data_IF_840475209973
#
_entry.id   IF_840475209973
#
_cell.length_a   1.000
_cell.length_b   1.000
_cell.length_c   1.000
_cell.angle_alpha   90.00
_cell.angle_beta   90.00
_cell.angle_gamma   90.00
#
_symmetry.space_group_name_H-M   'P 1'
#
loop_
_entity.id
_entity.type
_entity.pdbx_description
1 polymer ?
#
# COMPACT_ATOMS: atom_id res chain seq x y z
N UNK A 1 8.85 -1.98 18.03
CA UNK A 1 8.19 -1.87 16.74
C UNK A 1 9.40 -2.41 16.01
N UNK A 2 8.74 -2.81 14.58
CA UNK A 2 9.59 -2.68 13.65
C UNK A 2 9.87 -1.71 12.38
N UNK A 3 11.35 -1.58 12.44
CA UNK A 3 11.65 -0.72 11.21
C UNK A 3 12.16 -0.90 9.70
N UNK A 4 11.84 -1.46 8.80
CA UNK A 4 12.81 -1.70 7.52
C UNK A 4 13.15 -0.45 6.56
N UNK A 5 14.21 -0.74 6.20
CA UNK A 5 14.78 0.62 5.18
C UNK A 5 15.12 -0.26 4.15
N UNK A 6 15.42 0.83 3.10
CA UNK A 6 15.94 0.48 1.90
C UNK A 6 17.31 0.28 1.93
N UNK A 7 18.23 0.13 2.48
CA UNK A 7 19.47 -0.14 2.94
C UNK A 7 19.42 -1.95 3.32
N UNK A 8 17.80 -2.04 2.93
CA UNK A 8 17.97 -3.76 3.47
C UNK A 8 18.41 -4.39 4.72
N UNK A 9 17.87 -3.41 5.72
CA UNK A 9 17.74 -3.94 7.03
C UNK A 9 16.56 -3.96 7.72
N UNK A 10 16.08 -4.16 9.01
CA UNK A 10 15.18 -4.59 9.70
C UNK A 10 15.89 -4.65 11.05
N UNK A 11 15.22 -3.55 11.91
CA UNK A 11 15.33 -2.71 13.28
C UNK A 11 14.05 -3.41 13.85
N UNK A 12 13.91 -3.43 15.11
CA UNK A 12 13.61 -3.58 16.52
C UNK A 12 14.40 -2.93 17.82
N UNK A 13 13.17 -1.91 17.70
CA UNK A 13 12.99 -1.15 18.71
C UNK A 13 12.03 -1.44 19.92
N UNK A 14 12.70 -1.02 20.96
CA UNK A 14 11.46 -1.04 22.46
C UNK A 14 10.30 0.10 21.82
N UNK A 15 9.78 -0.22 22.14
CA UNK A 15 8.21 1.31 21.63
C UNK A 15 8.63 2.64 23.11
N UNK A 16 8.36 1.82 23.96
CA UNK A 16 8.17 2.31 25.12
C UNK A 16 9.33 3.49 25.15
N UNK A 17 11.09 3.10 25.10
CA UNK A 17 12.05 3.48 25.37
C UNK A 17 13.16 4.22 24.36
N UNK A 18 12.67 3.54 23.25
CA UNK A 18 13.46 4.10 21.57
C UNK A 18 15.07 2.91 21.66
N UNK A 19 14.66 1.99 22.71
CA UNK A 19 16.51 1.41 22.49
C UNK A 19 15.89 0.16 21.59
N UNK A 20 17.01 0.23 20.77
CA UNK A 20 17.25 -0.87 19.81
C UNK A 20 17.81 -2.32 20.26
N UNK A 21 16.63 -3.33 20.38
CA UNK A 21 16.45 -4.62 20.77
C UNK A 21 17.37 -5.65 19.71
N UNK A 22 17.63 -4.86 18.56
CA UNK A 22 18.03 -5.56 17.51
C UNK A 22 17.95 -5.04 15.97
N UNK A 23 18.79 -5.75 15.17
CA UNK A 23 19.27 -5.22 13.92
C UNK A 23 19.53 -6.40 13.20
N UNK A 24 19.30 -6.57 12.08
CA UNK A 24 19.32 -7.65 10.62
C UNK A 24 19.38 -6.71 9.60
N UNK A 25 21.17 -7.10 9.31
CA UNK A 25 20.83 -6.24 7.81
C UNK A 25 20.93 -7.38 6.77
N UNK A 26 20.54 -7.53 5.64
CA UNK A 26 19.97 -9.01 4.68
C UNK A 26 20.91 -8.66 3.36
N UNK A 27 21.75 -7.63 3.55
CA UNK A 27 22.61 -7.89 2.43
C UNK A 27 22.77 -6.51 1.43
N UNK A 28 23.16 -6.30 0.55
CA UNK A 28 23.92 -4.96 -0.31
C UNK A 28 22.38 -4.69 -1.36
N UNK A 29 21.49 -3.84 -0.94
CA UNK A 29 20.61 -3.69 -2.21
C UNK A 29 20.91 -2.97 -3.19
N UNK A 30 20.55 -3.33 -4.20
CA UNK A 30 20.80 -2.82 -5.70
C UNK A 30 20.51 -0.97 -6.03
N UNK A 31 21.61 -0.46 -6.69
CA UNK A 31 21.70 0.69 -6.65
C UNK A 31 20.48 1.38 -7.79
N UNK A 32 19.96 2.69 -7.66
CA UNK A 32 19.07 3.09 -8.56
C UNK A 32 19.62 3.27 -9.53
N UNK A 33 20.65 3.59 -10.08
CA UNK A 33 21.82 4.11 -11.02
C UNK A 33 21.70 2.35 -12.12
N UNK A 34 22.16 1.11 -11.28
CA UNK A 34 21.83 0.05 -11.83
C UNK A 34 20.60 -0.68 -12.73
N UNK A 35 19.17 0.34 -12.19
CA UNK A 35 17.73 0.25 -12.82
C UNK A 35 17.74 1.03 -14.10
N UNK A 36 16.64 0.97 -15.17
CA UNK A 36 16.40 1.26 -16.08
C UNK A 36 15.91 2.35 -16.13
N UNK A 37 15.35 2.96 -15.12
CA UNK A 37 14.57 3.89 -14.31
C UNK A 37 14.52 3.82 -12.49
N UNK A 38 13.33 4.59 -12.15
CA UNK A 38 13.06 4.70 -10.65
C UNK A 38 13.35 5.90 -9.93
N UNK A 39 12.95 5.90 -9.06
CA UNK A 39 13.70 7.65 -7.93
C UNK A 39 13.35 7.49 -6.73
N UNK A 40 14.84 5.77 -5.96
CA UNK A 40 14.99 5.40 -5.07
C UNK A 40 16.01 4.72 -5.27
N UNK A 41 16.98 5.36 -4.52
CA UNK A 41 18.61 4.83 -4.34
C UNK A 41 18.92 4.99 -3.08
N UNK A 42 19.12 3.66 -2.21
CA UNK A 42 18.95 2.58 -2.97
C UNK A 42 17.49 1.61 -2.72
N UNK A 43 17.61 0.83 -3.73
CA UNK A 43 16.44 0.08 -3.80
C UNK A 43 16.78 -1.10 -3.14
N UNK A 44 16.14 -1.64 -1.77
CA UNK A 44 16.17 -2.76 -0.89
C UNK A 44 14.57 -2.73 -0.46
N UNK A 45 14.23 -2.81 0.87
CA UNK A 45 12.95 -2.87 1.44
C UNK A 45 12.19 -1.87 1.16
N UNK A 46 11.87 -1.85 0.23
CA UNK A 46 10.16 -0.66 0.01
C UNK A 46 9.33 -0.80 0.16
N UNK A 47 8.74 -2.03 0.36
CA UNK A 47 7.23 -2.68 0.40
C UNK A 47 7.08 -2.70 2.44
N UNK A 48 6.07 -2.32 3.06
CA UNK A 48 6.12 -2.22 4.63
C UNK A 48 6.00 -3.69 4.67
N UNK A 49 6.73 -4.46 5.97
CA UNK A 49 7.10 -5.75 6.46
C UNK A 49 5.99 -6.11 6.88
N UNK A 50 5.60 -7.31 6.79
CA UNK A 50 4.09 -7.92 7.67
C UNK A 50 4.69 -8.46 8.70
N UNK A 51 3.92 -8.69 9.89
CA UNK A 51 4.12 -9.59 11.00
C UNK A 51 3.23 -10.52 11.76
N UNK A 52 3.49 -11.72 11.33
CA UNK A 52 2.71 -12.72 12.57
C UNK A 52 3.65 -12.94 13.48
N UNK A 53 2.33 -12.20 14.61
CA UNK A 53 2.50 -12.26 16.31
C UNK A 53 2.65 -13.70 16.79
N UNK A 54 1.83 -14.17 16.44
CA UNK A 54 1.41 -15.45 16.98
C UNK A 54 1.95 -16.73 16.59
N UNK A 55 2.97 -16.20 15.53
CA UNK A 55 4.05 -17.38 15.11
C UNK A 55 5.44 -16.89 15.13
N UNK A 56 5.70 -15.57 15.93
CA UNK A 56 6.56 -14.59 16.36
C UNK A 56 7.49 -14.37 15.02
N UNK A 57 6.84 -13.86 13.93
CA UNK A 57 7.45 -13.94 12.46
C UNK A 57 7.55 -12.07 11.84
N UNK A 58 8.63 -11.91 11.57
CA UNK A 58 8.73 -10.48 10.67
C UNK A 58 9.16 -11.21 9.32
N UNK A 59 8.03 -11.13 7.80
CA UNK A 59 7.89 -11.22 6.68
C UNK A 59 8.07 -9.84 6.09
N UNK A 60 9.76 -9.44 5.16
CA UNK A 60 9.97 -8.60 4.25
C UNK A 60 10.00 -9.07 2.76
N UNK A 61 10.65 -8.38 2.36
CA UNK A 61 11.20 -8.15 1.20
C UNK A 61 12.18 -7.66 0.60
N UNK A 62 13.47 -8.21 0.34
CA UNK A 62 14.53 -7.65 -0.34
C UNK A 62 15.10 -7.42 -1.43
N UNK A 63 15.56 -6.36 -1.71
CA UNK A 63 16.40 -6.56 -3.22
C UNK A 63 17.73 -6.66 -3.49
N UNK A 64 17.87 -7.56 -4.00
CA UNK A 64 19.66 -7.47 -4.14
C UNK A 64 20.03 -8.49 -5.40
N UNK A 65 20.96 -7.73 -5.80
CA UNK A 65 21.62 -8.56 -7.11
C UNK A 65 20.95 -8.67 -8.23
N UNK A 66 19.88 -8.08 -8.19
CA UNK A 66 18.54 -7.91 -9.17
C UNK A 66 17.48 -8.68 -8.78
N UNK A 67 17.69 -9.93 -7.44
CA UNK A 67 16.75 -11.25 -7.17
C UNK A 67 15.92 -10.22 -5.52
N UNK A 68 14.44 -10.49 -6.00
CA UNK A 68 13.41 -10.16 -4.85
C UNK A 68 13.56 -11.21 -4.09
N UNK A 69 13.79 -11.18 -3.03
CA UNK A 69 13.87 -12.86 -1.42
C UNK A 69 12.78 -12.05 -0.43
N UNK A 70 11.88 -13.25 -0.29
CA UNK A 70 11.03 -13.25 0.79
C UNK A 70 12.11 -13.50 2.01
N UNK A 71 11.74 -12.49 3.10
CA UNK A 71 12.38 -13.27 4.13
C UNK A 71 11.81 -13.40 5.13
N UNK A 72 11.87 -14.47 6.05
CA UNK A 72 11.54 -14.36 7.41
C UNK A 72 12.02 -13.97 8.38
N UNK A 73 12.30 -13.15 9.11
CA UNK A 73 12.85 -13.14 10.64
C UNK A 73 11.91 -13.33 11.80
N UNK A 74 13.14 -13.86 12.88
CA UNK A 74 12.58 -14.65 14.36
C UNK A 74 12.39 -12.90 14.95
N UNK A 75 11.23 -12.71 15.26
CA UNK A 75 10.58 -11.03 15.80
C UNK A 75 11.40 -11.19 17.12
N UNK A 76 11.60 -11.85 17.94
CA UNK A 76 12.30 -11.66 19.11
C UNK A 76 13.77 -11.56 18.76
N UNK A 77 14.49 -11.57 17.66
CA UNK A 77 16.18 -11.92 17.73
C UNK A 77 16.72 -11.49 16.43
N UNK A 78 15.66 -10.66 15.45
CA UNK A 78 15.78 -10.51 14.24
C UNK A 78 16.68 -11.74 13.39
N UNK A 79 16.97 -12.83 13.84
CA UNK A 79 17.78 -13.78 13.32
C UNK A 79 16.92 -14.13 11.68
N UNK A 80 17.32 -14.43 10.89
CA UNK A 80 16.85 -14.92 9.41
C UNK A 80 16.38 -16.24 9.26
N UNK A 81 15.40 -16.64 9.65
CA UNK A 81 14.50 -18.22 9.98
C UNK A 81 14.91 -18.97 8.61
N UNK A 82 14.17 -18.61 7.70
CA UNK A 82 14.25 -18.50 5.99
C UNK A 82 14.43 -17.54 5.17
N UNK A 83 14.39 -17.82 4.10
CA UNK A 83 14.41 -16.73 2.96
C UNK A 83 14.36 -17.61 1.62
N UNK A 84 13.80 -16.89 0.88
CA UNK A 84 13.57 -17.34 -0.97
C UNK A 84 13.48 -16.73 -1.57
N UNK A 85 13.42 -16.77 -3.20
CA UNK A 85 13.11 -15.74 -4.09
C UNK A 85 11.79 -15.82 -4.23
N UNK A 86 11.61 -14.52 -4.66
CA UNK A 86 10.09 -14.08 -4.69
C UNK A 86 9.53 -13.01 -5.86
N UNK A 87 10.74 -13.07 -7.52
CA UNK A 87 10.91 -12.71 -8.57
C UNK A 87 8.94 -12.91 -8.85
N UNK A 88 8.38 -12.38 -9.83
CA UNK A 88 7.33 -12.89 -10.76
C UNK A 88 7.85 -14.03 -11.83
N UNK A 89 7.38 -14.86 -11.99
CA UNK A 89 7.61 -16.07 -12.98
C UNK A 89 8.03 -15.44 -14.54
N UNK A 90 9.12 -15.21 -15.54
CA UNK A 90 9.53 -15.15 -16.31
C UNK A 90 9.54 -13.54 -16.09
N UNK A 91 9.72 -12.65 -15.28
CA UNK A 91 9.76 -11.53 -15.57
C UNK A 91 11.45 -11.12 -15.36
N UNK A 92 11.78 -9.85 -15.68
CA UNK A 92 12.80 -8.80 -15.55
C UNK A 92 12.97 -8.62 -14.29
N UNK A 93 13.59 -8.54 -13.03
CA UNK A 93 13.07 -8.53 -11.50
C UNK A 93 13.91 -6.72 -11.84
N UNK A 94 14.74 -6.04 -12.92
CA UNK A 94 15.25 -4.64 -12.99
C UNK A 94 14.15 -3.88 -13.26
N UNK A 95 13.06 -4.28 -14.06
CA UNK A 95 12.24 -3.70 -14.41
C UNK A 95 10.91 -3.47 -13.68
N UNK A 96 10.73 -4.28 -12.30
CA UNK A 96 9.24 -4.57 -11.12
C UNK A 96 10.00 -3.72 -10.03
N UNK A 97 9.31 -3.50 -9.31
CA UNK A 97 9.56 -2.94 -7.82
C UNK A 97 8.69 -3.51 -6.82
N UNK A 98 8.96 -3.93 -6.10
CA UNK A 98 7.90 -4.23 -4.65
C UNK A 98 7.63 -3.17 -3.80
N UNK A 99 6.89 -2.04 -3.80
CA UNK A 99 6.37 -1.10 -3.03
C UNK A 99 5.19 -1.58 -2.34
N UNK A 100 4.25 -2.58 -2.32
CA UNK A 100 3.25 -2.21 -1.74
C UNK A 100 3.21 -2.89 -0.21
N UNK A 101 2.45 -2.82 0.93
CA UNK A 101 3.00 -3.42 1.91
C UNK A 101 2.41 -4.90 1.46
N UNK A 102 3.17 -5.78 2.53
CA UNK A 102 3.19 -7.15 2.63
C UNK A 102 1.50 -7.32 3.01
N UNK A 103 0.72 -8.37 2.87
CA UNK A 103 -0.61 -9.18 3.72
C UNK A 103 0.21 -10.51 4.13
N UNK A 104 -0.52 -10.90 5.24
CA UNK A 104 -0.86 -12.10 5.73
C UNK A 104 -1.84 -12.88 6.06
N UNK A 105 -2.53 -13.84 5.42
CA UNK A 105 -3.70 -14.69 5.10
C UNK A 105 -3.79 -15.90 4.66
N UNK A 106 -4.58 -16.87 5.58
CA UNK A 106 -4.57 -18.37 5.27
C UNK A 106 -2.92 -18.95 5.30
N UNK A 107 -2.21 -18.23 6.23
CA UNK A 107 -0.77 -19.04 6.30
C UNK A 107 -0.21 -18.81 4.69
N UNK A 108 -0.27 -17.26 4.33
CA UNK A 108 0.48 -17.05 2.99
C UNK A 108 0.59 -15.47 3.38
N UNK A 109 2.16 -15.50 2.83
CA UNK A 109 2.26 -14.31 2.31
C UNK A 109 2.14 -13.83 0.96
N UNK A 110 1.77 -12.57 0.77
CA UNK A 110 1.02 -11.92 -0.19
C UNK A 110 2.00 -10.64 -0.63
N UNK A 111 2.58 -10.26 -1.77
CA UNK A 111 3.43 -9.95 -2.51
C UNK A 111 3.05 -9.08 -3.49
N UNK A 112 2.68 -7.34 -3.70
CA UNK A 112 2.39 -7.06 -5.04
C UNK A 112 3.64 -7.01 -5.91
N UNK A 113 3.61 -6.83 -6.99
CA UNK A 113 4.57 -5.79 -7.59
C UNK A 113 3.98 -5.30 -8.88
N UNK A 114 4.73 -3.92 -9.12
CA UNK A 114 4.52 -2.74 -10.37
C UNK A 114 5.97 -2.69 -10.89
N UNK A 115 5.42 -1.54 -11.44
CA UNK A 115 6.85 -1.12 -11.95
C UNK A 115 7.35 -0.12 -11.43
N UNK A 116 8.85 0.28 -11.99
CA UNK A 116 9.55 1.67 -11.14
C UNK A 116 8.74 2.53 -11.47
N UNK A 117 9.69 3.83 -10.76
CA UNK A 117 8.94 5.08 -11.29
C UNK A 117 9.69 5.64 -12.69
N UNK A 118 8.36 6.00 -13.71
CA UNK A 118 9.20 6.12 -14.91
C UNK A 118 8.60 5.23 -15.98
N UNK A 119 7.83 4.15 -15.46
CA UNK A 119 7.45 2.98 -16.53
C UNK A 119 8.36 2.06 -17.51
N UNK A 120 9.67 1.98 -17.17
CA UNK A 120 10.53 1.46 -18.34
C UNK A 120 10.89 0.38 -17.86
N UNK A 121 10.92 -0.31 -19.78
CA UNK A 121 10.44 -1.54 -19.40
C UNK A 121 9.55 -2.52 -19.72
N UNK A 122 9.31 -4.21 -19.88
CA UNK A 122 8.37 -4.84 -19.92
C UNK A 122 8.09 -5.59 -18.86
N UNK A 123 7.34 -4.18 -17.56
CA UNK A 123 6.88 -5.02 -16.48
C UNK A 123 5.47 -5.47 -16.79
N UNK A 124 4.74 -5.91 -15.36
CA UNK A 124 3.47 -6.37 -15.38
C UNK A 124 2.57 -6.15 -13.69
N UNK A 125 1.84 -5.64 -13.63
CA UNK A 125 1.13 -6.04 -12.50
C UNK A 125 1.22 -7.04 -11.28
N UNK A 126 1.84 -7.94 -10.64
CA UNK A 126 1.45 -9.16 -9.98
C UNK A 126 1.11 -9.05 -8.48
N UNK A 127 0.30 -10.08 -8.47
CA UNK A 127 0.10 -10.70 -7.10
C UNK A 127 0.92 -12.03 -6.78
N UNK A 128 1.72 -12.21 -5.81
CA UNK A 128 2.26 -13.65 -5.43
C UNK A 128 2.02 -14.03 -4.30
N UNK A 129 1.71 -14.99 -3.77
CA UNK A 129 1.30 -15.83 -2.59
C UNK A 129 2.39 -17.21 -1.81
N UNK A 130 3.35 -16.48 -1.54
CA UNK A 130 4.59 -17.67 -0.80
C UNK A 130 3.69 -18.69 0.44
N UNK A 131 4.08 -19.72 0.90
CA UNK A 131 3.92 -20.51 2.60
C UNK A 131 4.31 -19.45 3.07
N UNK A 132 3.51 -18.98 4.62
CA UNK A 132 4.47 -18.42 5.75
C UNK A 132 5.24 -19.75 6.49
N UNK A 133 4.70 -20.48 6.20
CA UNK A 133 6.03 -21.72 6.97
C UNK A 133 6.82 -22.05 6.79
N UNK A 134 7.96 -21.45 5.29
CA UNK A 134 8.87 -22.21 5.26
C UNK A 134 9.42 -21.61 3.87
N UNK A 135 10.75 -21.32 3.57
CA UNK A 135 11.05 -21.53 1.99
C UNK A 135 10.48 -22.26 0.91
N UNK A 136 9.89 -23.69 0.84
CA UNK A 136 9.38 -24.40 0.35
C UNK A 136 8.06 -24.47 -0.31
N UNK A 137 7.62 -25.47 -1.07
CA UNK A 137 6.15 -25.26 -1.43
C UNK A 137 5.77 -24.33 -2.58
N UNK A 138 4.75 -24.40 -3.05
CA UNK A 138 4.23 -23.18 -4.60
C UNK A 138 4.02 -22.17 -4.47
N UNK A 139 4.61 -21.07 -4.92
CA UNK A 139 4.39 -20.13 -4.77
C UNK A 139 2.91 -19.82 -6.03
N UNK A 140 1.79 -19.50 -5.68
CA UNK A 140 0.66 -18.53 -6.50
C UNK A 140 1.08 -17.77 -6.74
N UNK A 141 0.76 -17.55 -8.32
CA UNK A 141 0.70 -15.87 -9.05
C UNK A 141 -0.09 -15.67 -9.88
N UNK A 142 -0.76 -14.41 -9.38
CA UNK A 142 -2.02 -13.48 -10.91
C UNK A 142 -0.74 -12.77 -11.28
N UNK A 143 -1.05 -12.34 -12.37
CA UNK A 143 -0.46 -11.84 -13.43
C UNK A 143 -1.69 -10.63 -13.86
N UNK A 144 -1.68 -9.29 -13.67
CA UNK A 144 -2.92 -8.39 -14.49
C UNK A 144 -2.53 -8.81 -15.91
N UNK A 145 -3.51 -8.72 -16.37
CA UNK A 145 -3.94 -9.49 -18.01
C UNK A 145 -3.58 -7.96 -18.94
N UNK A 146 -3.15 -7.07 -18.56
CA UNK A 146 -2.45 -6.17 -19.67
C UNK A 146 -1.67 -6.35 -20.20
N UNK A 147 -0.89 -5.89 -21.55
CA UNK A 147 -0.17 -6.17 -22.33
C UNK A 147 1.37 -5.89 -21.60
N UNK A 148 1.15 -4.91 -21.00
CA UNK A 148 2.03 -4.47 -20.28
C UNK A 148 1.65 -3.34 -19.56
N UNK A 149 2.53 -3.10 -18.46
CA UNK A 149 2.02 -1.73 -17.06
C UNK A 149 1.08 -3.01 -16.36
N UNK A 150 -0.24 -2.32 -15.64
CA UNK A 150 -1.12 -2.32 -14.77
C UNK A 150 -0.67 -2.86 -13.02
N UNK A 151 0.53 -1.86 -12.72
CA UNK A 151 1.40 -1.92 -11.33
C UNK A 151 0.23 -2.00 -10.47
N UNK A 152 0.34 -2.57 -9.35
CA UNK A 152 -0.31 -2.85 -8.09
C UNK A 152 0.99 -2.44 -7.18
N UNK A 153 0.75 -1.01 -7.35
CA UNK A 153 1.52 -0.24 -6.48
C UNK A 153 1.70 0.71 -5.08
N UNK A 154 -0.23 0.65 -5.09
CA UNK A 154 0.15 1.48 -4.01
C UNK A 154 0.36 0.61 -2.62
N UNK A 155 1.35 1.80 -2.09
CA UNK A 155 1.62 1.28 -0.56
C UNK A 155 1.05 1.02 0.58
N UNK A 156 -0.23 1.12 0.94
CA UNK A 156 -1.33 0.50 1.44
C UNK A 156 -1.53 -0.97 1.32
N UNK A 157 -1.03 -1.53 0.15
CA UNK A 157 -1.00 -3.33 -0.25
C UNK A 157 -2.72 -3.48 -0.32
N UNK A 158 -3.02 -4.81 -0.49
CA UNK A 158 -3.96 -5.27 -0.57
C UNK A 158 -4.66 -5.47 0.33
N UNK A 159 -5.97 -5.24 0.24
CA UNK A 159 -7.09 -5.43 1.66
C UNK A 159 -7.55 -6.58 1.45
N UNK A 160 -7.75 -7.27 2.59
CA UNK A 160 -8.08 -8.85 3.22
C UNK A 160 -9.66 -8.33 3.40
N UNK A 161 -10.52 -9.48 3.28
CA UNK A 161 -11.72 -9.70 3.79
C UNK A 161 -11.69 -10.91 4.61
N UNK A 162 -12.86 -11.05 5.59
CA UNK A 162 -12.60 -11.96 6.67
C UNK A 162 -12.75 -13.49 5.31
N UNK A 163 -13.18 -13.63 4.20
CA UNK A 163 -13.06 -15.01 3.95
C UNK A 163 -11.34 -15.24 3.18
N UNK A 164 -10.36 -14.38 3.53
CA UNK A 164 -9.39 -14.10 2.78
C UNK A 164 -9.25 -13.81 1.34
N UNK A 165 -10.80 -12.89 0.98
CA UNK A 165 -9.94 -12.51 -0.91
C UNK A 165 -9.39 -11.25 -0.52
N UNK A 166 -8.42 -10.98 -1.07
CA UNK A 166 -7.57 -9.81 -1.52
C UNK A 166 -8.56 -9.22 -2.38
N UNK A 167 -8.10 -7.57 -2.27
CA UNK A 167 -8.79 -6.54 -3.05
C UNK A 167 -7.81 -5.56 -3.64
N UNK A 168 -7.27 -5.53 -4.97
CA UNK A 168 -6.20 -4.89 -5.18
C UNK A 168 -6.57 -3.87 -6.33
N UNK A 169 -6.20 -2.38 -6.49
CA UNK A 169 -5.92 -1.34 -7.87
C UNK A 169 -4.90 -1.88 -8.40
N UNK A 170 -5.17 -1.57 -10.05
CA UNK A 170 -4.45 -1.59 -10.83
C UNK A 170 -3.99 0.26 -11.13
N UNK A 171 -2.90 0.63 -11.51
CA UNK A 171 -2.32 1.64 -11.99
C UNK A 171 -2.32 1.68 -13.53
N UNK A 172 -2.24 2.47 -14.50
CA UNK A 172 -2.22 2.47 -15.72
C UNK A 172 -1.95 0.82 -16.53
N UNK A 173 -3.02 0.73 -17.88
CA UNK A 173 -2.38 -0.35 -18.76
C UNK A 173 -2.20 -0.11 -19.76
N UNK A 174 -1.29 -0.55 -20.16
CA UNK A 174 -0.81 -0.34 -22.04
C UNK A 174 -1.58 -0.10 -22.66
N UNK A 175 -2.96 -0.38 -22.93
CA UNK A 175 -4.14 -0.05 -23.79
C UNK A 175 -4.90 1.32 -23.68
N UNK A 176 -4.86 2.41 -24.67
CA UNK A 176 -5.27 3.55 -24.27
C UNK A 176 -6.78 3.87 -24.83
N UNK A 177 -7.33 2.64 -25.86
CA UNK A 177 -8.79 2.77 -26.22
C UNK A 177 -9.45 1.76 -25.91
N UNK A 178 -8.96 0.61 -25.48
CA UNK A 178 -9.87 -0.50 -24.71
C UNK A 178 -9.17 -1.37 -23.30
N UNK A 179 -10.39 -1.68 -22.77
CA UNK A 179 -9.93 -1.91 -21.14
C UNK A 179 -9.46 -3.18 -21.19
N UNK A 180 -8.33 -3.03 -20.25
CA UNK A 180 -7.27 -4.15 -20.10
C UNK A 180 -6.74 -4.84 -18.98
N UNK A 181 -7.92 -4.41 -17.79
CA UNK A 181 -7.83 -4.43 -16.76
C UNK A 181 -6.24 -3.72 -15.89
N UNK A 182 -5.90 -2.33 -16.91
CA UNK A 182 -5.60 -1.24 -16.21
C UNK A 182 -6.36 -0.42 -15.39
N UNK A 183 -6.25 0.14 -14.62
CA UNK A 183 -6.92 1.00 -13.83
C UNK A 183 -8.57 0.53 -13.05
N UNK A 184 -8.33 -0.36 -12.69
CA UNK A 184 -9.50 -1.32 -11.84
C UNK A 184 -9.40 -1.94 -10.39
N UNK A 185 -10.10 -2.24 -10.10
CA UNK A 185 -9.88 -2.83 -8.74
C UNK A 185 -10.57 -4.34 -8.97
N UNK A 186 -9.77 -5.36 -8.38
CA UNK A 186 -9.21 -6.74 -8.61
C UNK A 186 -10.23 -7.32 -7.29
N UNK A 187 -10.51 -8.57 -7.58
CA UNK A 187 -11.07 -9.46 -6.51
C UNK A 187 -10.37 -10.87 -6.53
N UNK A 188 -9.36 -11.28 -6.16
CA UNK A 188 -8.56 -12.27 -6.03
C UNK A 188 -8.89 -13.24 -5.15
N UNK A 189 -9.23 -14.46 -5.32
CA UNK A 189 -9.67 -15.53 -4.08
C UNK A 189 -7.94 -15.42 -3.28
N UNK A 190 -8.22 -16.08 -2.45
CA UNK A 190 -6.74 -16.92 -1.53
C UNK A 190 -5.69 -17.59 -2.13
N UNK A 191 -6.10 -17.97 -3.22
CA UNK A 191 -5.42 -19.09 -4.27
C UNK A 191 -5.13 -18.40 -5.06
N UNK A 192 -5.47 -16.66 -5.37
CA UNK A 192 -5.28 -15.98 -6.63
C UNK A 192 -5.73 -16.22 -7.98
N UNK A 193 -7.11 -16.71 -7.66
CA UNK A 193 -8.07 -16.76 -9.15
C UNK A 193 -8.30 -15.37 -9.01
N UNK A 194 -9.04 -14.70 -10.25
CA UNK A 194 -9.66 -13.83 -10.04
C UNK A 194 -10.93 -14.40 -9.98
N UNK A 195 -12.13 -13.09 -8.90
CA UNK A 195 -13.54 -13.65 -8.79
C UNK A 195 -14.21 -12.06 -8.57
N UNK A 196 -13.41 -11.31 -9.47
CA UNK A 196 -14.78 -9.94 -10.17
C UNK A 196 -13.48 -8.82 -9.96
N UNK A 197 -14.21 -7.98 -10.93
CA UNK A 197 -13.21 -6.60 -10.94
C UNK A 197 -14.56 -5.66 -10.92
N UNK A 198 -14.32 -3.88 -10.86
CA UNK A 198 -14.40 -2.93 -11.46
C UNK A 198 -13.84 -2.19 -11.85
N UNK A 199 -13.91 -1.35 -12.93
CA UNK A 199 -13.14 -0.73 -13.29
C UNK A 199 -14.09 0.50 -14.18
N UNK A 200 -13.67 1.95 -14.26
CA UNK A 200 -14.51 3.40 -14.40
C UNK A 200 -14.14 3.09 -15.85
N UNK A 201 -15.69 3.61 -16.79
CA UNK A 201 -15.86 3.27 -17.96
C UNK A 201 -15.31 3.68 -18.86
N UNK A 202 -14.26 5.39 -18.50
CA UNK A 202 -13.07 5.45 -19.17
C UNK A 202 -11.51 5.04 -18.78
N UNK A 203 -12.16 4.12 -18.17
CA UNK A 203 -10.57 3.36 -17.69
C UNK A 203 -9.17 3.76 -18.78
N UNK A 204 -9.17 2.93 -19.86
CA UNK A 204 -8.62 3.32 -20.81
C UNK A 204 -7.94 4.54 -21.35
N UNK A 205 -8.67 5.63 -21.05
CA UNK A 205 -8.29 6.99 -21.60
C UNK A 205 -7.74 7.37 -20.32
N UNK A 206 -7.99 6.99 -19.22
CA UNK A 206 -7.05 7.15 -17.90
C UNK A 206 -5.68 6.76 -18.03
N UNK A 207 -5.68 5.66 -18.46
CA UNK A 207 -4.00 5.28 -18.56
C UNK A 207 -3.55 5.42 -19.60
N UNK A 208 -3.71 6.42 -20.82
CA UNK A 208 -3.23 7.07 -21.41
C UNK A 208 -3.30 8.59 -21.18
N UNK A 209 -3.71 9.45 -20.40
CA UNK A 209 -3.56 10.23 -19.27
C UNK A 209 -2.69 10.40 -18.11
N UNK A 210 -2.28 9.42 -17.60
CA UNK A 210 -1.64 8.55 -16.75
C UNK A 210 -2.21 9.08 -15.11
N UNK A 211 -3.70 8.60 -15.21
CA UNK A 211 -4.26 9.15 -13.70
C UNK A 211 -4.81 7.60 -13.71
N UNK A 212 -3.64 7.47 -12.74
CA UNK A 212 -3.89 5.77 -11.97
C UNK A 212 -5.35 5.32 -10.76
N UNK A 213 -5.80 4.89 -11.46
CA UNK A 213 -6.98 4.29 -9.91
C UNK A 213 -6.42 3.89 -8.78
N UNK A 214 -5.07 2.86 -9.42
CA UNK A 214 -4.51 2.10 -8.23
C UNK A 214 -3.34 3.05 -7.83
N UNK A 215 -3.03 4.73 -7.61
CA UNK A 215 -2.68 5.40 -6.87
C UNK A 215 -2.79 5.32 -5.04
N UNK A 216 -3.95 4.59 -4.99
CA UNK A 216 -4.08 4.20 -3.46
C UNK A 216 -4.95 3.09 -3.39
N UNK A 217 -4.85 1.96 -2.13
CA UNK A 217 -5.52 1.15 -2.31
C UNK A 217 -7.35 0.71 -1.60
N UNK A 218 -7.65 -0.06 -2.40
CA UNK A 218 -8.89 -0.39 -1.85
C UNK A 218 -9.10 -0.52 -0.79
N UNK A 219 -10.50 0.64 -0.07
CA UNK A 219 -10.47 0.40 1.53
C UNK A 219 -12.00 -0.52 1.88
N UNK A 220 -12.07 -1.51 2.54
CA UNK A 220 -12.86 -2.00 2.75
C UNK A 220 -13.96 -1.60 3.82
N UNK A 221 -14.85 -1.27 3.61
CA UNK A 221 -16.17 -0.97 4.63
C UNK A 221 -17.18 -1.85 5.00
N UNK A 222 -17.92 -1.95 6.27
CA UNK A 222 -18.87 -2.25 6.88
C UNK A 222 -20.10 -2.41 5.68
N UNK A 223 -20.87 -3.21 5.87
CA UNK A 223 -21.85 -3.65 4.75
C UNK A 223 -21.64 -4.26 3.15
N UNK A 224 -20.49 -5.22 2.90
CA UNK A 224 -19.78 -6.18 1.73
C UNK A 224 -19.87 -4.38 1.06
N UNK A 225 -18.83 -3.67 1.08
CA UNK A 225 -19.03 -2.66 0.61
C UNK A 225 -17.26 -2.12 0.60
N UNK A 226 -16.90 -1.55 -0.57
CA UNK A 226 -15.37 -1.00 -0.54
C UNK A 226 -15.58 0.14 -1.37
N UNK A 227 -14.34 1.16 -1.12
CA UNK A 227 -13.98 2.56 -1.70
C UNK A 227 -12.65 2.38 -2.29
N UNK A 228 -12.49 3.00 -3.69
CA UNK A 228 -11.25 3.52 -4.19
C UNK A 228 -11.85 5.14 -4.84
N UNK A 229 -10.48 5.45 -4.41
CA UNK A 229 -10.04 6.45 -5.35
C UNK A 229 -8.76 7.05 -5.93
N UNK A 230 -8.23 7.78 -6.94
CA UNK A 230 -6.91 7.80 -7.49
C UNK A 230 -6.56 9.20 -8.15
N UNK A 231 -5.72 9.52 -8.91
CA UNK A 231 -5.47 10.19 -9.40
C UNK A 231 -6.50 11.20 -10.50
N UNK A 232 -7.23 10.58 -10.68
CA UNK A 232 -8.91 11.52 -10.86
C UNK A 232 -9.57 12.60 -9.84
N UNK A 233 -9.25 12.46 -8.89
CA UNK A 233 -9.46 12.64 -7.62
C UNK A 233 -11.52 11.87 -7.13
N UNK A 234 -11.60 11.39 -8.09
CA UNK A 234 -13.05 10.76 -8.25
C UNK A 234 -13.36 9.27 -7.38
N UNK A 235 -13.64 9.76 -6.12
CA UNK A 235 -14.08 7.89 -5.54
C UNK A 235 -15.45 7.02 -5.88
N UNK A 236 -15.29 5.71 -6.19
CA UNK A 236 -15.81 5.06 -6.17
C UNK A 236 -16.36 4.21 -4.82
N UNK A 237 -17.41 3.88 -4.37
CA UNK A 237 -18.50 2.98 -3.68
C UNK A 237 -18.67 2.12 -4.67
N UNK A 238 -18.10 0.77 -3.78
CA UNK A 238 -17.78 -0.49 -4.92
C UNK A 238 -19.02 -1.23 -3.48
N UNK A 239 -19.53 -2.36 -4.12
CA UNK A 239 -20.39 -3.64 -3.70
C UNK A 239 -19.07 -4.47 -3.67
N UNK A 240 -18.78 -5.60 -2.39
CA UNK A 240 -17.80 -6.31 -2.28
C UNK A 240 -18.50 -7.60 -2.64
N UNK A 241 -19.96 -7.76 -2.81
CA UNK A 241 -20.49 -9.00 -3.59
C UNK A 241 -20.56 -9.18 -4.94
N UNK A 242 -20.56 -7.97 -5.81
CA UNK A 242 -20.34 -8.21 -7.04
C UNK A 242 -20.07 -6.59 -7.49
N UNK A 243 -18.36 -6.45 -7.43
CA UNK A 243 -17.51 -4.78 -7.78
C UNK A 243 -17.95 -4.61 -9.00
N UNK A 244 -18.86 -4.93 -9.98
CA UNK A 244 -19.66 -4.46 -11.25
C UNK A 244 -19.06 -4.19 -12.40
N UNK A 245 -17.75 -4.77 -12.31
CA UNK A 245 -17.55 -4.59 -14.19
C UNK A 245 -16.82 -3.42 -14.29
N UNK A 246 -17.06 -3.10 -15.90
CA UNK A 246 -17.17 -1.80 -16.39
C UNK A 246 -18.09 -0.45 -16.19
N UNK A 247 -17.60 0.42 -15.18
CA UNK A 247 -18.47 1.62 -15.26
C UNK A 247 -19.63 1.34 -14.23
N UNK A 248 -20.01 0.37 -13.19
CA UNK A 248 -21.04 -0.09 -13.01
C UNK A 248 -20.91 0.26 -11.15
N UNK A 249 -20.22 1.62 -11.15
CA UNK A 249 -20.01 1.22 -8.91
C UNK A 249 -21.39 1.43 -8.31
N UNK A 250 -21.20 1.36 -7.32
CA UNK A 250 -22.76 1.88 -6.25
C UNK A 250 -23.00 3.43 -6.42
N UNK A 251 -21.73 3.84 -6.49
CA UNK A 251 -21.96 5.64 -6.60
C UNK A 251 -20.47 5.90 -6.90
N UNK A 252 -20.43 7.59 -7.13
CA UNK A 252 -19.44 7.53 -7.18
C UNK A 252 -19.01 9.74 -7.14
N UNK A 253 -18.41 10.11 -6.74
CA UNK A 253 -18.22 11.53 -6.51
C UNK A 253 -17.07 12.31 -6.79
N UNK A 254 -16.93 13.54 -7.26
CA UNK A 254 -15.74 14.21 -7.06
C UNK A 254 -15.32 14.55 -5.74
N UNK A 255 -13.95 14.26 -5.38
CA UNK A 255 -13.36 14.44 -3.31
C UNK A 255 -12.78 15.52 -3.84
N UNK A 256 -11.49 15.24 -4.39
CA UNK A 256 -10.47 15.88 -4.77
C UNK A 256 -9.71 16.45 -5.86
N UNK A 257 -8.31 16.56 -6.23
CA UNK A 257 -7.95 16.96 -7.46
C UNK A 257 -7.19 15.21 -7.57
N UNK A 258 -5.99 14.81 -6.60
CA UNK A 258 -5.70 13.70 -6.63
C UNK A 258 -4.88 12.88 -5.39
N UNK A 259 -5.55 11.49 -5.46
CA UNK A 259 -5.09 10.94 -4.05
C UNK A 259 -4.10 10.02 -4.01
N UNK A 260 -3.39 9.91 -3.26
CA UNK A 260 -2.33 8.80 -3.06
C UNK A 260 -2.13 7.76 -1.68
N UNK A 261 -1.62 6.73 -1.55
CA UNK A 261 -1.68 6.20 -0.64
C UNK A 261 -2.40 5.20 0.51
N UNK A 262 -2.83 5.48 0.95
CA UNK A 262 -4.22 4.55 2.03
C UNK A 262 -5.27 5.53 2.71
N UNK A 263 -6.36 4.98 2.61
CA UNK A 263 -7.49 5.96 3.09
C UNK A 263 -7.64 5.43 4.43
N UNK A 264 -8.16 6.51 5.51
CA UNK A 264 -8.73 5.53 6.66
C UNK A 264 -10.34 5.87 7.17
N UNK A 265 -10.80 4.57 7.76
CA UNK A 265 -12.37 5.13 8.30
C UNK A 265 -12.66 4.74 9.61
N UNK A 266 -13.63 5.32 9.96
CA UNK A 266 -14.12 5.15 11.72
C UNK A 266 -15.75 6.11 11.35
N UNK A 267 -16.85 5.27 12.31
CA UNK A 267 -17.95 5.86 12.25
C UNK A 267 -18.84 6.88 11.47
N UNK A 268 -18.38 6.05 9.73
CA UNK A 268 -19.04 6.60 8.76
C UNK A 268 -18.32 7.38 7.97
N UNK A 269 -17.26 7.69 8.32
CA UNK A 269 -16.47 8.44 7.67
C UNK A 269 -15.25 7.98 6.92
N UNK A 270 -15.06 8.46 5.81
CA UNK A 270 -13.92 8.05 4.85
C UNK A 270 -13.08 9.14 5.30
N UNK A 271 -11.30 9.01 5.74
CA UNK A 271 -10.36 10.13 5.64
C UNK A 271 -9.67 10.03 4.20
N UNK A 272 -9.61 10.83 3.38
CA UNK A 272 -8.83 10.61 1.89
C UNK A 272 -7.86 11.48 1.87
N UNK A 273 -6.50 10.91 1.41
CA UNK A 273 -5.30 11.87 1.64
C UNK A 273 -4.95 12.41 -0.02
N UNK A 274 -5.57 13.25 0.22
CA UNK A 274 -5.57 14.28 -1.22
C UNK A 274 -4.33 15.17 -1.63
N UNK A 275 -3.85 15.43 -2.41
CA UNK A 275 -2.60 16.45 -3.35
C UNK A 275 -2.81 17.40 -2.35
N UNK A 276 -3.73 18.28 -2.24
CA UNK A 276 -4.05 18.96 -1.05
C UNK A 276 -4.66 19.20 0.06
N UNK A 277 -4.55 18.16 0.48
CA UNK A 277 -5.12 17.43 2.19
C UNK A 277 -5.48 16.73 2.38
N UNK A 278 -6.01 16.39 3.67
CA UNK A 278 -7.29 15.43 3.99
C UNK A 278 -8.43 16.14 4.11
N UNK A 279 -9.34 15.09 2.85
CA UNK A 279 -10.66 15.33 2.90
C UNK A 279 -11.57 14.17 3.75
N UNK A 280 -12.39 14.71 4.38
CA UNK A 280 -13.25 13.82 5.34
C UNK A 280 -14.49 13.77 4.35
N UNK A 281 -14.74 12.47 4.40
CA UNK A 281 -16.05 12.19 3.33
C UNK A 281 -16.93 11.21 3.85
N UNK A 282 -18.44 11.43 4.18
CA UNK A 282 -19.40 10.72 5.44
C UNK A 282 -19.59 10.16 4.26
N UNK A 283 -20.11 8.85 4.69
CA UNK A 283 -20.92 7.93 3.68
C UNK A 283 -22.23 7.31 4.71
N UNK A 284 -22.97 7.68 3.85
CA UNK A 284 -24.53 7.71 4.29
C UNK A 284 -25.56 6.92 3.16
N UNK A 285 -25.93 6.15 3.76
CA UNK A 285 -26.15 5.01 2.31
C UNK A 285 -25.35 4.53 1.65
N UNK A 286 -25.80 4.44 0.29
CA UNK A 286 -24.06 4.57 -1.25
C UNK A 286 -24.14 6.30 -1.50
N UNK A 287 -23.93 7.20 -0.82
CA UNK A 287 -23.91 8.54 -1.07
C UNK A 287 -22.93 9.17 -0.39
N UNK A 288 -21.80 9.00 -0.79
CA UNK A 288 -20.14 10.20 -0.63
C UNK A 288 -20.61 11.44 -0.31
N UNK A 289 -20.23 11.89 0.84
CA UNK A 289 -20.17 13.46 0.84
C UNK A 289 -18.89 14.32 1.38
N UNK A 290 -18.43 14.82 0.92
CA UNK A 290 -17.13 15.34 1.18
C UNK A 290 -18.00 16.64 2.39
N UNK A 291 -17.33 16.76 3.55
CA UNK A 291 -17.90 17.24 5.16
C UNK A 291 -17.33 18.61 5.30
N UNK A 292 -15.55 17.79 5.29
CA UNK A 292 -14.63 18.84 5.63
C UNK A 292 -13.06 18.57 5.18
N UNK A 293 -12.38 19.40 4.23
CA UNK A 293 -11.04 19.13 4.27
C UNK A 293 -10.25 20.06 4.94
N UNK A 294 -8.37 19.91 5.05
CA UNK A 294 -7.61 20.03 6.02
C UNK A 294 -6.32 20.20 5.66
N UNK A 295 -5.61 21.21 5.31
CA UNK A 295 -4.78 21.13 4.10
C UNK A 295 -3.47 21.14 4.88
N UNK A 296 -3.43 21.12 6.13
CA UNK A 296 -1.63 21.15 6.81
C UNK A 296 -1.47 19.79 6.76
N UNK A 297 -2.05 18.55 6.37
CA UNK A 297 -1.60 16.98 6.30
C UNK A 297 -2.10 16.54 5.18
N UNK A 298 -0.78 15.72 3.92
CA UNK A 298 -1.46 15.07 2.48
C UNK A 298 -1.24 13.59 2.26
N UNK A 299 -0.65 13.35 2.95
CA UNK A 299 0.08 11.46 3.01
C UNK A 299 -1.00 11.02 4.39
N UNK A 300 -0.91 9.46 4.14
CA UNK A 300 -2.15 8.70 4.10
C UNK A 300 -2.33 8.50 5.69
N UNK A 301 -3.42 8.24 6.06
CA UNK A 301 -3.84 8.78 8.07
C UNK A 301 -4.25 7.66 8.49
N UNK A 302 -3.64 7.84 9.81
CA UNK A 302 -4.50 6.81 10.66
C UNK A 302 -5.78 7.44 11.58
N UNK A 303 -6.50 6.51 12.18
CA UNK A 303 -6.89 6.52 12.97
C UNK A 303 -6.85 6.15 14.78
N UNK A 304 -6.07 7.04 15.52
CA UNK A 304 -5.35 6.48 16.88
C UNK A 304 -6.41 6.96 18.19
N UNK A 305 -6.25 6.69 18.80
CA UNK A 305 -7.38 7.15 20.27
C UNK A 305 -8.25 7.89 19.59
N UNK A 306 -8.28 9.32 20.27
CA UNK A 306 -9.39 10.34 19.87
C UNK A 306 -9.38 11.12 18.26
N UNK A 307 -7.99 10.82 17.84
CA UNK A 307 -7.55 11.59 16.78
C UNK A 307 -7.12 11.16 15.51
N UNK A 308 -7.40 11.49 14.23
CA UNK A 308 -6.71 11.24 12.65
C UNK A 308 -5.37 12.06 12.93
N UNK A 309 -4.55 10.73 12.47
CA UNK A 309 -3.24 11.01 12.70
C UNK A 309 -2.52 11.24 11.26
N UNK A 310 -1.93 12.30 10.37
CA UNK A 310 -1.45 12.41 9.18
C UNK A 310 -0.17 13.27 8.92
N UNK A 311 0.27 13.32 8.19
CA UNK A 311 2.25 13.87 7.76
C UNK A 311 1.65 14.84 7.23
N UNK A 312 2.12 16.25 7.34
CA UNK A 312 2.58 17.21 5.68
C UNK A 312 3.30 18.28 5.86
N UNK A 313 3.95 18.46 4.88
CA UNK A 313 5.18 19.62 5.23
C UNK A 313 5.66 19.90 6.53
N UNK A 314 6.50 18.48 6.59
CA UNK A 314 7.97 18.30 7.50
C UNK A 314 7.11 17.91 9.09
N UNK A 315 5.90 17.46 8.91
CA UNK A 315 5.41 17.67 10.59
C UNK A 315 4.01 16.39 10.69
N UNK A 316 4.29 15.93 11.60
CA UNK A 316 3.07 15.13 12.05
C UNK A 316 1.91 15.82 12.74
N UNK A 317 0.42 16.08 12.70
CA UNK A 317 -0.30 16.15 12.92
C UNK A 317 -1.60 15.30 13.49
N UNK A 318 -2.08 15.43 14.34
CA UNK A 318 -2.90 15.61 15.20
C UNK A 318 -4.80 16.48 14.68
N UNK A 319 -5.12 15.52 14.03
CA UNK A 319 -6.43 16.20 13.50
C UNK A 319 -7.79 15.68 14.19
N UNK A 320 -8.98 16.45 14.14
CA UNK A 320 -9.92 16.44 14.89
C UNK A 320 -10.64 15.30 13.73
N UNK A 321 -10.98 14.27 13.92
CA UNK A 321 -11.85 13.32 13.10
C UNK A 321 -13.37 14.10 12.70
N UNK A 322 -13.82 14.84 13.56
CA UNK A 322 -15.47 15.20 13.28
C UNK A 322 -15.31 16.41 12.24
N UNK A 323 -14.35 17.41 12.79
CA UNK A 323 -13.76 18.92 12.08
C UNK A 323 -12.82 19.02 11.36
N UNK A 324 -11.92 18.49 11.26
CA UNK A 324 -10.55 18.51 10.69
C UNK A 324 -9.63 19.67 11.50
N UNK A 325 -9.90 19.96 12.64
CA UNK A 325 -9.41 21.18 13.11
C UNK A 325 -8.22 20.57 13.73
N UNK A 326 -6.85 20.99 13.34
CA UNK A 326 -5.34 20.56 14.25
C UNK A 326 -5.67 20.77 15.80
N UNK A 327 -5.22 19.61 16.48
CA UNK A 327 -5.53 19.70 17.75
C UNK A 327 -3.69 19.13 18.23
N UNK A 328 -3.02 18.63 17.51
CA UNK A 328 -1.40 18.68 17.74
C UNK A 328 -0.76 18.90 16.32
N UNK A 329 0.49 19.13 16.53
CA UNK A 329 1.57 19.53 15.26
C UNK A 329 2.89 19.36 16.39
N UNK A 330 3.51 18.63 15.94
CA UNK A 330 5.34 18.24 15.54
C UNK A 330 6.02 18.15 14.21
N UNK A 331 7.06 18.75 14.63
CA UNK A 331 8.07 19.09 13.50
C UNK A 331 9.02 17.77 13.40
N UNK A 332 8.48 16.78 12.11
CA UNK A 332 9.30 15.52 12.12
C UNK A 332 10.58 15.51 11.05
N UNK A 333 10.96 16.79 10.17
CA UNK A 333 11.85 16.57 9.04
C UNK A 333 10.92 16.52 8.17
N UNK A 334 11.93 15.78 6.71
CA UNK A 334 11.42 15.77 5.21
C UNK A 334 10.72 14.35 5.48
N UNK A 335 9.55 14.09 5.22
CA UNK A 335 9.01 12.55 5.12
C UNK A 335 9.21 12.16 3.91
N UNK A 336 9.26 10.73 3.69
CA UNK A 336 9.39 10.68 2.60
C UNK A 336 8.00 10.02 2.27
N UNK A 337 8.02 10.02 0.52
CA UNK A 337 6.47 10.11 -0.02
C UNK A 337 5.83 8.75 0.31
N UNK A 338 4.44 8.95 0.72
CA UNK A 338 3.73 8.13 1.54
C UNK A 338 4.09 7.62 2.90
N UNK A 339 4.58 8.08 3.43
CA UNK A 339 5.09 8.36 4.63
C UNK A 339 3.57 8.18 5.64
N UNK A 340 3.50 7.16 6.10
CA UNK A 340 1.93 6.93 7.05
C UNK A 340 2.46 6.08 8.46
N UNK A 341 1.90 7.20 9.43
CA UNK A 341 1.99 7.13 10.71
C UNK A 341 1.77 5.08 11.53
N UNK A 342 2.37 5.18 12.32
CA UNK A 342 1.62 3.45 13.28
C UNK A 342 0.95 4.16 14.56
N UNK A 343 0.48 3.12 14.84
CA UNK A 343 0.24 3.57 16.33
C UNK A 343 0.04 2.11 17.16
N UNK A 344 1.01 2.30 18.28
CA UNK A 344 0.46 1.32 19.37
C UNK A 344 0.78 1.37 20.81
N UNK A 345 0.31 0.90 21.60
CA UNK A 345 0.51 1.08 23.06
C UNK A 345 0.16 2.60 23.73
N UNK A 346 -1.10 3.67 23.29
CA UNK A 346 -1.32 4.62 23.12
C UNK A 346 -0.30 5.80 22.26
N UNK A 347 0.71 5.12 22.15
CA UNK A 347 1.55 6.15 21.33
C UNK A 347 1.77 5.74 19.34
N UNK A 348 1.78 6.85 18.77
CA UNK A 348 2.22 7.65 16.90
C UNK A 348 3.54 7.36 16.91
N UNK A 349 4.15 6.79 16.08
CA UNK A 349 4.99 6.50 15.32
C UNK A 349 5.40 7.23 14.18
N UNK A 350 5.92 7.82 13.42
CA UNK A 350 6.48 8.17 12.17
C UNK A 350 7.92 8.54 11.68
N UNK A 351 7.94 7.89 10.84
CA UNK A 351 9.42 7.71 10.01
C UNK A 351 9.69 8.94 8.74
N UNK A 352 10.54 9.95 9.57
CA UNK A 352 10.95 11.06 8.51
C UNK A 352 13.03 11.09 8.63
N UNK A 353 13.29 11.74 7.81
CA UNK A 353 14.57 12.09 7.99
C UNK A 353 15.69 11.18 8.64
N UNK A 354 15.38 10.15 8.12
CA UNK A 354 16.29 8.68 8.64
C UNK A 354 16.37 8.65 9.86
N UNK A 355 14.77 9.27 10.33
CA UNK A 355 14.70 8.63 12.37
C UNK A 355 13.90 8.28 11.98
N UNK A 356 13.22 7.32 13.47
CA UNK A 356 11.65 7.34 14.09
C UNK A 356 11.05 8.16 15.24
N UNK A 357 9.94 8.69 15.16
CA UNK A 357 9.69 9.45 16.10
C UNK A 357 8.38 9.07 16.78
N UNK A 358 8.54 9.01 18.03
CA UNK A 358 7.35 8.29 19.03
C UNK A 358 6.69 9.61 19.91
N UNK A 359 5.21 9.33 19.91
CA UNK A 359 4.49 10.59 20.22
C UNK A 359 3.42 9.80 21.15
N UNK A 360 3.55 10.06 22.68
CA UNK A 360 2.22 9.57 23.07
C UNK A 360 1.90 10.18 24.75
#
# INVERSE_FOLDING_TARGET
MIVATENDSVYAFDAATGHQAWRAHLGTPVSGGDLPCGNIDVSGITGTPVIDATAGVVYAVTFQRFEHRLVALDLATGAVRWQRPIDPPGADPRTHQQRAALALSRARVYVAYGGLYGDCGNYHGWMLGAPASGPTGPVLAYRVPTGREGAIWAPSGPALDPAGNLYVATGNGSSTSSFDFGNAVIRLTPTLHESGFFAPSNAAALSGADLDLGSTGPLLLPGSRAFIIGKTGVGYLLSTRRLGGIGHPLASRGICDAAFGGDAYAHGTIYVPCTDGIVAVRLTGDRLQPVWSQGAATLPPILAGPGLWAVGGGALYQLDPVNGRVRFRASIGDPAHFATPAASGGRVFVAAGGRVYAFG
#
